data_IF_525987520007
#
_entry.id   IF_525987520007
#
_cell.length_a   1.000
_cell.length_b   1.000
_cell.length_c   1.000
_cell.angle_alpha   90.00
_cell.angle_beta   90.00
_cell.angle_gamma   90.00
#
_symmetry.space_group_name_H-M   'P 1'
#
loop_
_entity.id
_entity.type
_entity.pdbx_description
1 polymer ?
#
# COMPACT_ATOMS: atom_id res chain seq x y z
N UNK A 1 13.17 -6.27 -28.79
CA UNK A 1 12.88 -8.03 -29.28
C UNK A 1 11.69 -8.33 -28.40
N UNK A 2 10.42 -8.13 -29.73
CA UNK A 2 9.25 -8.65 -28.73
C UNK A 2 8.77 -10.43 -28.69
N UNK A 3 9.91 -11.00 -27.77
CA UNK A 3 9.17 -12.19 -27.64
C UNK A 3 7.93 -12.40 -28.15
N UNK A 4 7.88 -13.25 -29.63
CA UNK A 4 6.38 -13.37 -29.90
C UNK A 4 5.42 -14.32 -28.98
N UNK A 5 5.72 -14.09 -27.35
CA UNK A 5 4.42 -14.68 -26.22
C UNK A 5 2.99 -14.84 -26.76
N UNK A 6 2.34 -15.36 -26.64
CA UNK A 6 0.81 -15.23 -26.37
C UNK A 6 0.66 -14.36 -24.87
N UNK A 7 0.16 -12.97 -25.37
CA UNK A 7 -0.43 -12.63 -24.04
C UNK A 7 -1.39 -13.03 -23.23
N UNK A 8 -2.35 -13.56 -23.87
CA UNK A 8 -3.66 -14.25 -23.38
C UNK A 8 -3.14 -15.67 -22.71
N UNK A 9 -2.33 -15.92 -23.23
CA UNK A 9 -2.01 -17.42 -22.49
C UNK A 9 -1.53 -17.74 -20.97
N UNK A 10 -2.34 -18.50 -20.61
CA UNK A 10 -2.58 -18.87 -19.20
C UNK A 10 -0.95 -18.44 -18.22
N UNK A 11 -0.27 -19.12 -19.13
CA UNK A 11 1.29 -19.23 -18.26
C UNK A 11 1.82 -17.59 -18.47
N UNK A 12 1.75 -17.07 -19.07
CA UNK A 12 1.86 -15.58 -19.34
C UNK A 12 1.73 -14.66 -18.15
N UNK A 13 0.10 -14.53 -18.16
CA UNK A 13 -0.75 -14.31 -17.04
C UNK A 13 -0.60 -14.82 -15.54
N UNK A 14 -0.45 -16.47 -15.46
CA UNK A 14 0.19 -16.54 -14.75
C UNK A 14 1.68 -16.31 -13.25
N UNK A 15 2.73 -15.59 -14.61
CA UNK A 15 3.15 -15.24 -14.43
C UNK A 15 3.61 -13.71 -14.05
N UNK A 16 2.69 -13.21 -14.26
CA UNK A 16 2.44 -11.82 -14.04
C UNK A 16 1.58 -11.70 -12.59
N UNK A 17 0.42 -12.08 -12.32
CA UNK A 17 -0.52 -12.42 -11.03
C UNK A 17 0.79 -12.55 -10.06
N UNK A 18 1.63 -13.50 -10.31
CA UNK A 18 2.59 -14.05 -9.09
C UNK A 18 3.85 -12.55 -9.09
N UNK A 19 4.40 -12.03 -10.07
CA UNK A 19 4.76 -10.63 -9.64
C UNK A 19 4.20 -9.58 -9.10
N UNK A 20 2.75 -9.61 -9.31
CA UNK A 20 1.82 -8.75 -8.61
C UNK A 20 0.96 -9.15 -7.10
N UNK A 21 1.12 -10.12 -6.74
CA UNK A 21 0.48 -10.76 -5.79
C UNK A 21 1.42 -10.08 -4.16
N UNK A 22 2.07 -10.03 -4.17
CA UNK A 22 2.52 -9.26 -3.00
C UNK A 22 1.86 -7.55 -2.77
N UNK A 23 2.31 -6.64 -4.25
CA UNK A 23 2.20 -5.38 -4.14
C UNK A 23 0.64 -5.37 -3.69
N UNK A 24 0.01 -6.14 -4.70
CA UNK A 24 -1.63 -5.61 -4.62
C UNK A 24 -2.30 -6.64 -2.74
N UNK A 25 -1.49 -7.08 -2.21
CA UNK A 25 -1.82 -7.68 -1.18
C UNK A 25 -1.34 -6.44 0.04
N UNK A 26 -0.51 -5.83 -0.85
CA UNK A 26 -0.03 -4.35 0.26
C UNK A 26 -0.88 -3.74 0.23
N UNK A 27 -1.20 -3.22 -0.64
CA UNK A 27 -1.70 -2.50 -1.25
C UNK A 27 -3.52 -2.63 -0.46
N UNK A 28 -3.89 -3.51 -0.37
CA UNK A 28 -5.10 -4.28 -0.15
C UNK A 28 -5.40 -4.18 1.75
N UNK A 29 -4.56 -4.59 2.48
CA UNK A 29 -3.61 -4.79 3.45
C UNK A 29 -3.37 -3.05 4.08
N UNK A 30 -2.68 -2.43 3.27
CA UNK A 30 -3.13 -0.76 3.58
C UNK A 30 -4.42 -0.20 3.55
N UNK A 31 -5.09 -0.15 2.79
CA UNK A 31 -6.62 0.47 2.23
C UNK A 31 -7.33 0.12 3.27
N UNK A 32 -6.95 -1.55 3.98
CA UNK A 32 -7.92 -1.91 4.60
C UNK A 32 -8.07 -1.24 6.25
N UNK A 33 -6.65 -1.03 6.81
CA UNK A 33 -6.06 -0.38 7.41
C UNK A 33 -6.60 0.74 7.28
N UNK A 34 -6.31 1.89 6.76
CA UNK A 34 -6.90 3.14 6.69
C UNK A 34 -8.28 3.72 6.59
N UNK A 35 -9.03 2.79 5.87
CA UNK A 35 -10.35 2.59 6.18
C UNK A 35 -10.57 2.22 7.57
N UNK A 36 -9.99 1.35 8.91
CA UNK A 36 -10.71 0.85 9.37
C UNK A 36 -10.25 2.12 10.62
N UNK A 37 -8.77 2.93 10.30
CA UNK A 37 -8.35 4.18 11.40
C UNK A 37 -9.16 5.57 11.51
N UNK A 38 -9.41 5.75 9.68
CA UNK A 38 -9.85 6.88 9.39
C UNK A 38 -11.47 7.06 9.03
N UNK A 39 -12.04 5.72 8.68
CA UNK A 39 -13.52 5.81 8.68
C UNK A 39 -14.78 5.51 10.04
N UNK A 40 -14.30 5.90 11.03
CA UNK A 40 -14.95 5.32 12.09
C UNK A 40 -14.42 6.16 13.08
N UNK A 41 -15.93 7.30 13.47
CA UNK A 41 -15.86 8.00 14.70
C UNK A 41 -16.13 7.14 15.76
N UNK A 42 -14.53 6.35 16.64
CA UNK A 42 -14.36 6.11 17.96
C UNK A 42 -13.46 6.89 18.15
N UNK A 43 -13.43 7.29 19.19
CA UNK A 43 -12.41 7.95 20.61
C UNK A 43 -11.55 7.59 20.51
N UNK A 44 -11.10 6.18 20.78
CA UNK A 44 -10.32 4.82 21.05
C UNK A 44 -9.16 5.05 19.37
N UNK A 45 -9.65 4.88 18.36
CA UNK A 45 -9.13 4.76 17.15
C UNK A 45 -8.55 5.98 16.69
N UNK A 46 -9.39 7.03 17.12
CA UNK A 46 -8.74 9.36 17.34
C UNK A 46 -7.47 9.08 17.83
N UNK A 47 -7.27 8.42 18.58
CA UNK A 47 -6.17 8.61 20.13
C UNK A 47 -5.07 7.95 19.34
N UNK A 48 -5.43 6.96 18.52
CA UNK A 48 -4.50 6.17 17.99
C UNK A 48 -4.02 6.98 16.75
N UNK A 49 -4.87 7.12 16.06
CA UNK A 49 -4.72 8.25 14.88
C UNK A 49 -3.82 9.08 14.96
N UNK A 50 -3.83 10.17 16.48
CA UNK A 50 -3.59 11.47 16.53
C UNK A 50 -2.10 11.03 17.31
N UNK A 51 -1.73 9.67 17.89
CA UNK A 51 -0.33 9.49 18.24
C UNK A 51 0.55 8.88 17.25
N UNK A 52 -0.18 8.35 16.17
CA UNK A 52 0.02 7.93 14.53
C UNK A 52 0.49 9.40 14.20
N UNK A 53 -0.25 10.22 13.78
CA UNK A 53 0.05 11.14 12.75
C UNK A 53 1.41 12.52 13.93
N UNK A 54 1.37 12.01 14.91
CA UNK A 54 2.20 13.11 15.74
C UNK A 54 3.57 12.55 15.72
N UNK A 55 3.63 10.89 15.64
CA UNK A 55 5.07 10.28 15.54
C UNK A 55 5.52 10.30 14.22
N UNK A 56 4.80 10.41 13.01
CA UNK A 56 4.97 10.83 11.96
C UNK A 56 5.35 12.23 11.87
N UNK A 57 5.01 13.25 12.36
CA UNK A 57 5.53 14.45 12.30
C UNK A 57 6.72 14.57 12.99
N UNK A 58 7.31 13.69 13.84
CA UNK A 58 8.29 13.64 15.02
C UNK A 58 9.50 13.08 14.36
N UNK A 59 9.11 12.54 13.26
CA UNK A 59 10.26 11.75 12.57
C UNK A 59 10.35 12.15 10.70
N UNK A 60 10.93 12.59 10.35
CA UNK A 60 11.00 13.72 9.16
C UNK A 60 11.28 12.50 8.30
N UNK A 61 12.41 11.51 8.60
CA UNK A 61 12.53 10.40 7.79
C UNK A 61 11.52 9.63 7.15
N UNK A 62 11.01 9.21 8.35
CA UNK A 62 9.71 8.55 8.18
C UNK A 62 8.89 8.67 7.61
N UNK A 63 8.39 10.40 7.71
CA UNK A 63 7.53 11.04 6.97
C UNK A 63 7.83 10.95 5.54
N UNK A 64 9.12 11.39 5.21
CA UNK A 64 9.51 11.65 3.57
C UNK A 64 9.39 10.46 3.11
N UNK A 65 10.15 8.93 3.65
CA UNK A 65 9.75 7.49 3.12
C UNK A 65 8.23 7.62 2.55
N UNK A 66 7.18 7.59 3.68
CA UNK A 66 5.61 8.16 3.08
C UNK A 66 5.62 8.45 2.05
N UNK A 67 6.06 9.52 1.88
CA UNK A 67 5.74 10.71 0.85
C UNK A 67 6.29 9.95 -0.45
N UNK A 68 7.61 9.39 -0.37
CA UNK A 68 7.86 8.87 -1.96
C UNK A 68 7.39 7.44 -2.29
N UNK A 69 7.06 6.59 -1.22
CA UNK A 69 5.74 5.25 -0.87
C UNK A 69 4.73 5.74 -2.00
N UNK A 70 4.14 7.07 -1.56
CA UNK A 70 2.65 7.75 -2.06
C UNK A 70 2.88 8.25 -3.26
N UNK A 71 4.33 8.06 -4.02
CA UNK A 71 4.35 8.86 -5.25
C UNK A 71 4.74 7.48 -6.02
N UNK A 72 5.30 6.55 -5.71
CA UNK A 72 5.51 5.28 -6.55
C UNK A 72 6.95 5.03 -6.99
N UNK A 73 7.67 6.07 -5.69
CA UNK A 73 9.16 6.07 -6.17
C UNK A 73 9.98 5.30 -5.37
#
# INVERSE_FOLDING_TARGET
KKAGRQWAALHTLSKYQRQRKGANQLMEMSMTGFKQLFGQENTFLSEIRNAGLSLVDHLPALKYRIIQQALGK
#
